data_IF_944302663350
#
_entry.id   IF_944302663350
#
_cell.length_a   1.000
_cell.length_b   1.000
_cell.length_c   1.000
_cell.angle_alpha   90.00
_cell.angle_beta   90.00
_cell.angle_gamma   90.00
#
_symmetry.space_group_name_H-M   'P 1'
#
loop_
_entity.id
_entity.type
_entity.pdbx_description
1 polymer ?
#
# COMPACT_ATOMS: atom_id res chain seq x y z
N UNK A 1 10.86 -30.27 -66.40
CA UNK A 1 12.00 -29.73 -65.37
C UNK A 1 11.28 -28.28 -65.22
N UNK A 2 10.45 -28.18 -64.29
CA UNK A 2 9.77 -29.07 -63.21
C UNK A 2 10.96 -28.95 -61.66
N UNK A 3 9.85 -28.21 -60.96
CA UNK A 3 9.98 -28.50 -59.47
C UNK A 3 11.25 -28.32 -58.78
N UNK A 4 12.24 -26.77 -58.70
CA UNK A 4 12.93 -26.32 -57.40
C UNK A 4 12.88 -25.06 -57.61
N UNK A 5 11.52 -23.92 -56.75
CA UNK A 5 12.04 -23.49 -55.69
C UNK A 5 11.00 -22.47 -54.97
N UNK A 6 9.56 -23.10 -55.52
CA UNK A 6 8.70 -22.70 -54.85
C UNK A 6 8.37 -22.83 -53.45
N UNK A 7 9.49 -23.99 -52.95
CA UNK A 7 9.87 -24.04 -51.89
C UNK A 7 10.54 -23.32 -51.06
N UNK A 8 11.31 -22.47 -51.34
CA UNK A 8 12.21 -21.66 -51.05
C UNK A 8 11.08 -19.94 -50.50
N UNK A 9 10.77 -19.71 -51.60
CA UNK A 9 9.36 -18.91 -51.60
C UNK A 9 8.37 -19.26 -49.68
N UNK A 10 7.91 -20.54 -50.00
CA UNK A 10 7.20 -20.97 -48.60
C UNK A 10 7.62 -21.20 -47.70
N UNK A 11 9.22 -21.28 -47.36
CA UNK A 11 10.34 -21.55 -46.41
C UNK A 11 10.46 -19.72 -45.87
N UNK A 12 10.66 -19.01 -46.73
CA UNK A 12 10.68 -17.70 -46.15
C UNK A 12 9.42 -16.83 -45.49
N UNK A 13 8.27 -17.69 -46.10
CA UNK A 13 6.91 -16.89 -45.65
C UNK A 13 6.86 -17.24 -44.67
N UNK A 14 7.19 -18.72 -44.29
CA UNK A 14 6.56 -19.29 -42.77
C UNK A 14 7.73 -18.71 -41.91
N UNK A 15 8.82 -18.54 -42.38
CA UNK A 15 9.96 -17.97 -41.08
C UNK A 15 9.34 -16.41 -40.80
N UNK A 16 8.91 -15.54 -42.16
CA UNK A 16 8.55 -14.37 -41.42
C UNK A 16 6.59 -14.81 -40.52
N UNK A 17 6.29 -15.62 -40.67
CA UNK A 17 5.11 -15.91 -39.40
C UNK A 17 5.15 -16.42 -38.31
N UNK A 18 6.46 -17.52 -37.85
CA UNK A 18 6.63 -17.69 -36.94
C UNK A 18 7.28 -16.55 -35.86
N UNK A 19 7.60 -15.78 -36.35
CA UNK A 19 8.05 -14.33 -36.03
C UNK A 19 7.19 -13.63 -35.60
N UNK A 20 6.13 -13.48 -35.84
CA UNK A 20 5.32 -13.04 -35.53
C UNK A 20 4.06 -13.43 -34.31
N UNK A 21 4.28 -14.81 -33.75
CA UNK A 21 4.32 -15.15 -33.34
C UNK A 21 4.95 -15.31 -31.63
N UNK A 22 5.72 -14.02 -31.69
CA UNK A 22 5.61 -13.32 -30.59
C UNK A 22 4.64 -12.41 -30.18
N UNK A 23 3.54 -13.87 -30.28
CA UNK A 23 2.42 -13.36 -28.94
C UNK A 23 3.24 -12.84 -28.00
N UNK A 24 2.86 -11.37 -27.56
CA UNK A 24 3.32 -10.98 -26.15
C UNK A 24 2.05 -11.61 -25.43
N UNK A 25 2.25 -12.80 -25.04
CA UNK A 25 2.02 -13.34 -23.81
C UNK A 25 1.99 -11.95 -22.76
N UNK A 26 1.28 -11.29 -22.61
CA UNK A 26 0.47 -10.20 -21.64
C UNK A 26 0.73 -11.56 -20.69
N UNK A 27 1.66 -12.04 -19.81
CA UNK A 27 0.50 -12.37 -18.45
C UNK A 27 -0.09 -11.23 -17.89
N UNK A 28 -1.30 -11.38 -18.04
CA UNK A 28 -2.25 -10.63 -17.38
C UNK A 28 -2.31 -11.41 -16.13
N UNK A 29 -1.41 -11.02 -15.31
CA UNK A 29 -0.95 -11.18 -13.60
C UNK A 29 -2.39 -11.09 -13.19
N UNK A 30 -3.31 -12.07 -12.69
CA UNK A 30 -4.43 -11.73 -11.99
C UNK A 30 -4.42 -11.07 -10.82
N UNK A 31 -3.68 -9.80 -10.86
CA UNK A 31 -3.26 -8.94 -10.14
C UNK A 31 -4.67 -8.27 -9.55
N UNK A 32 -4.94 -8.31 -8.47
CA UNK A 32 -6.23 -7.76 -7.95
C UNK A 32 -4.82 -6.73 -7.59
N UNK A 33 -5.49 -5.28 -8.49
CA UNK A 33 -5.04 -3.98 -8.04
C UNK A 33 -5.29 -3.56 -6.58
N UNK A 34 -4.50 -3.43 -5.95
CA UNK A 34 -4.65 -3.27 -4.86
C UNK A 34 -3.90 -2.15 -4.72
N UNK A 35 -4.35 -1.15 -3.66
CA UNK A 35 -3.59 0.49 -2.75
C UNK A 35 -3.11 0.27 -1.47
N UNK A 36 -1.94 0.46 -1.37
CA UNK A 36 -1.89 0.99 0.31
C UNK A 36 -1.75 2.41 0.26
N UNK A 37 -2.78 2.57 1.49
CA UNK A 37 -3.60 3.94 1.42
C UNK A 37 -2.80 4.20 2.87
N UNK A 38 -2.10 5.65 3.03
CA UNK A 38 -2.50 6.11 4.20
C UNK A 38 -3.13 7.04 4.74
N UNK A 39 -3.76 7.23 5.53
CA UNK A 39 -4.79 8.22 6.34
C UNK A 39 -4.24 8.98 7.59
N UNK A 40 -5.14 9.85 7.81
CA UNK A 40 -5.12 10.78 9.27
C UNK A 40 -5.91 9.74 9.79
N UNK A 41 -4.42 9.31 11.14
CA UNK A 41 -5.88 8.39 12.04
C UNK A 41 -7.04 9.19 12.57
N UNK A 42 -7.11 10.53 12.94
CA UNK A 42 -8.40 11.20 13.60
C UNK A 42 -9.14 10.91 12.65
N UNK A 43 -9.31 11.99 11.05
CA UNK A 43 -10.12 12.08 10.31
C UNK A 43 -10.87 10.94 9.56
N UNK A 44 -9.50 9.95 9.01
CA UNK A 44 -9.94 8.91 8.26
C UNK A 44 -9.25 9.81 6.69
N UNK A 45 -8.92 10.75 6.76
CA UNK A 45 -8.82 11.42 5.31
C UNK A 45 -7.92 10.85 4.61
N UNK A 46 -7.63 9.83 3.35
CA UNK A 46 -6.33 9.66 2.62
C UNK A 46 -5.41 10.88 2.43
N UNK A 47 -4.52 10.77 2.90
CA UNK A 47 -3.47 11.73 2.71
C UNK A 47 -2.23 11.27 1.47
N UNK A 48 -2.32 9.81 1.08
CA UNK A 48 -1.64 9.59 0.31
C UNK A 48 -2.19 7.91 -0.24
N UNK A 49 -2.22 7.69 -1.80
CA UNK A 49 -2.59 6.27 -1.80
C UNK A 49 -1.38 5.71 -3.12
N UNK A 50 -1.51 4.56 -2.99
CA UNK A 50 0.04 4.22 -3.52
C UNK A 50 -0.20 2.52 -4.20
N UNK A 51 -0.40 2.43 -5.39
CA UNK A 51 -0.60 1.01 -5.75
C UNK A 51 0.46 0.44 -5.50
N UNK A 52 -0.21 -1.03 -5.12
CA UNK A 52 0.77 -2.42 -4.70
C UNK A 52 0.37 -3.32 -5.05
N UNK A 53 1.39 -4.46 -5.35
CA UNK A 53 1.14 -5.76 -5.85
C UNK A 53 1.24 -6.76 -4.40
N UNK A 54 0.70 -8.24 -4.73
CA UNK A 54 1.08 -9.08 -3.60
C UNK A 54 2.41 -9.29 -3.93
N UNK A 55 3.23 -9.34 -2.47
CA UNK A 55 4.58 -9.66 -1.82
C UNK A 55 5.53 -8.42 -2.21
N UNK A 56 4.76 -6.80 -2.50
CA UNK A 56 5.45 -5.99 -2.57
C UNK A 56 6.02 -5.48 -0.91
N UNK A 57 7.09 -4.69 -1.08
CA UNK A 57 7.83 -4.65 0.21
C UNK A 57 7.34 -3.23 0.86
N UNK A 58 6.68 -2.71 1.58
CA UNK A 58 6.63 -1.72 2.26
C UNK A 58 7.16 -1.48 3.41
N UNK A 59 8.07 -0.55 3.56
CA UNK A 59 8.99 -0.02 4.39
C UNK A 59 8.74 1.30 5.14
N UNK A 60 8.76 1.06 6.46
CA UNK A 60 8.77 2.49 7.78
C UNK A 60 10.20 2.80 7.70
N UNK A 61 10.84 3.86 7.59
CA UNK A 61 12.21 4.24 7.80
C UNK A 61 11.91 5.08 8.53
N UNK A 62 13.37 5.32 10.14
CA UNK A 62 12.84 6.09 10.82
C UNK A 62 14.00 6.52 11.76
N UNK A 63 14.39 7.60 11.99
CA UNK A 63 15.15 7.24 13.32
C UNK A 63 15.21 7.21 14.51
N UNK A 64 15.74 5.87 15.33
CA UNK A 64 15.30 5.68 16.94
C UNK A 64 16.06 6.67 18.05
N UNK A 65 15.05 7.21 18.37
CA UNK A 65 14.52 8.17 19.50
C UNK A 65 15.97 8.28 20.56
N UNK A 66 16.32 6.83 21.07
CA UNK A 66 17.37 7.26 22.18
C UNK A 66 18.91 6.66 21.44
N UNK A 67 18.92 5.90 20.82
CA UNK A 67 20.26 5.44 19.84
C UNK A 67 20.72 6.35 18.72
N UNK A 68 19.69 7.47 18.15
CA UNK A 68 19.98 8.31 17.02
C UNK A 68 20.45 7.98 16.17
N UNK A 69 20.07 6.42 16.03
CA UNK A 69 20.23 5.08 14.23
C UNK A 69 19.44 5.03 13.50
N UNK A 70 19.23 4.67 12.38
CA UNK A 70 18.18 4.36 11.36
C UNK A 70 17.57 3.11 11.93
N UNK A 71 16.56 2.81 11.79
CA UNK A 71 15.47 1.64 11.62
C UNK A 71 14.64 1.78 10.64
N UNK A 72 14.36 0.05 10.27
CA UNK A 72 13.48 -0.02 8.97
C UNK A 72 12.93 -1.40 9.40
N UNK A 73 11.32 -0.75 9.39
CA UNK A 73 10.29 -2.30 9.39
C UNK A 73 10.09 -2.14 8.37
N UNK A 74 10.20 -3.26 8.12
CA UNK A 74 10.05 -3.77 6.30
C UNK A 74 8.80 -4.94 6.31
N UNK A 75 7.62 -4.47 6.00
CA UNK A 75 6.94 -5.71 5.86
C UNK A 75 6.62 -5.95 4.03
N UNK A 76 5.51 -6.61 4.11
CA UNK A 76 5.11 -7.00 2.79
C UNK A 76 3.72 -7.39 2.61
N UNK A 77 3.26 -6.88 1.42
CA UNK A 77 1.62 -7.30 1.57
C UNK A 77 1.22 -8.37 0.60
N UNK A 78 0.61 -9.18 1.88
CA UNK A 78 -0.15 -10.13 2.02
C UNK A 78 -1.67 -9.96 1.64
N UNK A 79 -2.41 -10.30 0.77
CA UNK A 79 -3.57 -9.84 0.69
C UNK A 79 -4.06 -8.58 1.04
N UNK A 80 -5.00 -8.50 1.95
CA UNK A 80 -5.40 -6.83 2.56
C UNK A 80 -4.69 -6.60 3.49
N UNK A 81 -3.53 -7.27 4.61
CA UNK A 81 -2.86 -7.08 5.64
C UNK A 81 -1.03 -7.19 5.09
N UNK A 82 -0.50 -6.18 5.80
CA UNK A 82 0.93 -5.75 5.74
C UNK A 82 1.51 -6.85 7.24
N UNK A 83 2.38 -7.93 6.56
CA UNK A 83 3.14 -9.35 6.83
C UNK A 83 4.33 -8.37 7.83
N UNK A 84 4.64 -8.28 8.48
CA UNK A 84 6.06 -8.53 8.76
C UNK A 84 7.30 -8.74 8.65
N UNK A 85 7.96 -8.94 7.82
CA UNK A 85 9.28 -9.23 7.12
C UNK A 85 10.40 -9.70 8.10
N UNK A 86 10.85 -8.44 8.19
CA UNK A 86 12.20 -7.78 8.88
C UNK A 86 12.25 -7.02 9.76
N UNK A 87 13.26 -6.51 10.69
CA UNK A 87 12.98 -5.61 11.22
C UNK A 87 15.12 -5.13 10.55
N UNK A 88 15.53 -4.05 10.35
CA UNK A 88 16.99 -3.40 10.02
C UNK A 88 16.79 -2.57 11.07
N UNK A 89 18.23 -2.80 11.75
CA UNK A 89 18.75 -1.03 12.60
C UNK A 89 20.43 -1.43 13.31
N UNK A 90 20.68 -0.83 13.62
CA UNK A 90 21.97 -0.06 13.83
C UNK A 90 22.58 0.04 14.90
N UNK A 91 22.04 -0.41 16.16
CA UNK A 91 22.45 -0.18 17.38
C UNK A 91 22.12 -1.34 18.27
N UNK A 92 22.85 -2.02 19.26
CA UNK A 92 21.72 -2.57 20.53
C UNK A 92 21.50 -2.06 21.66
N UNK A 93 21.70 -0.55 21.98
CA UNK A 93 20.90 0.14 22.85
C UNK A 93 19.34 -0.36 23.20
N UNK A 94 19.25 0.45 24.05
CA UNK A 94 17.57 0.23 24.83
C UNK A 94 16.61 0.40 23.84
N UNK A 95 16.01 -0.33 23.91
CA UNK A 95 14.47 -0.47 23.07
C UNK A 95 14.41 -1.04 21.42
N UNK A 96 15.72 -1.44 21.31
CA UNK A 96 16.00 -2.69 20.73
C UNK A 96 16.49 -3.77 20.35
N UNK A 97 15.35 -4.86 19.34
CA UNK A 97 16.16 -6.01 19.52
C UNK A 97 17.25 -6.74 19.93
N UNK A 98 17.10 -7.75 21.16
CA UNK A 98 18.18 -8.06 21.77
C UNK A 98 18.18 -9.39 22.30
N UNK A 99 17.67 -9.90 22.51
CA UNK A 99 16.89 -11.29 22.70
C UNK A 99 16.58 -12.55 22.14
N UNK A 100 16.48 -11.81 20.36
CA UNK A 100 16.32 -12.94 19.27
C UNK A 100 17.44 -13.14 18.69
N UNK A 101 17.35 -14.31 17.42
CA UNK A 101 18.54 -14.06 16.69
C UNK A 101 18.58 -12.99 15.88
N UNK A 102 19.92 -12.22 16.00
CA UNK A 102 20.18 -11.40 15.09
C UNK A 102 21.04 -11.66 14.10
N UNK A 103 20.88 -11.70 12.73
CA UNK A 103 21.72 -11.73 11.86
C UNK A 103 22.04 -10.47 11.34
N UNK A 104 23.92 -10.66 11.49
CA UNK A 104 24.84 -9.21 10.79
C UNK A 104 24.79 -9.22 9.33
N UNK A 105 24.48 -8.10 8.54
CA UNK A 105 24.34 -8.35 7.40
C UNK A 105 25.00 -6.80 6.96
N UNK A 106 25.37 -6.68 5.55
CA UNK A 106 25.61 -5.08 5.09
C UNK A 106 24.86 -4.32 5.12
N UNK A 107 24.05 -4.75 5.55
CA UNK A 107 22.83 -3.86 5.21
C UNK A 107 22.24 -2.69 7.15
N UNK A 108 22.80 -4.27 7.98
CA UNK A 108 22.76 -3.52 9.51
C UNK A 108 22.37 -4.74 10.63
N UNK A 109 21.87 -4.89 11.50
CA UNK A 109 21.73 -6.11 12.48
C UNK A 109 19.76 -6.26 12.09
N UNK A 110 19.71 -7.92 11.59
CA UNK A 110 18.57 -8.12 10.80
C UNK A 110 17.72 -8.77 12.00
N UNK A 111 16.71 -8.67 12.14
CA UNK A 111 15.56 -9.29 12.72
C UNK A 111 14.60 -9.99 12.51
N UNK A 112 13.86 -11.20 12.26
CA UNK A 112 12.96 -11.63 11.32
C UNK A 112 11.37 -10.82 12.14
N UNK A 113 10.25 -10.02 11.30
CA UNK A 113 9.36 -9.85 12.07
C UNK A 113 8.49 -10.65 12.06
N UNK A 114 7.39 -10.23 12.96
CA UNK A 114 6.43 -11.44 13.29
C UNK A 114 5.32 -10.69 13.52
N UNK A 115 4.19 -11.66 12.92
CA UNK A 115 2.77 -10.88 12.57
C UNK A 115 2.20 -10.19 11.28
N UNK A 116 1.05 -10.40 10.99
CA UNK A 116 0.41 -9.74 10.02
C UNK A 116 -0.39 -8.45 10.97
N UNK A 117 -0.78 -7.33 9.66
CA UNK A 117 -1.59 -6.09 10.28
C UNK A 117 -2.02 -5.76 9.08
N UNK A 118 -3.74 -5.67 9.28
CA UNK A 118 -4.62 -4.79 8.70
C UNK A 118 -4.45 -3.31 8.75
N UNK A 119 -4.02 -3.20 9.75
CA UNK A 119 -3.76 -1.59 9.86
C UNK A 119 -2.05 -1.16 10.66
N UNK A 120 -1.65 -0.31 10.32
CA UNK A 120 -0.36 -0.03 10.61
C UNK A 120 -0.36 1.57 11.08
N UNK A 121 -0.66 1.77 12.52
CA UNK A 121 -0.59 3.30 13.38
C UNK A 121 1.02 4.00 13.27
N UNK A 122 1.15 4.94 12.37
CA UNK A 122 2.79 5.36 12.83
C UNK A 122 2.10 6.91 13.37
N UNK A 123 3.54 7.56 14.04
CA UNK A 123 3.23 8.70 14.93
C UNK A 123 4.20 9.45 14.46
N UNK A 124 4.45 10.31 12.88
CA UNK A 124 5.22 10.73 12.57
C UNK A 124 5.81 12.07 13.13
N UNK A 125 7.09 12.10 13.68
CA UNK A 125 7.69 12.78 14.37
C UNK A 125 8.91 13.37 13.51
N UNK A 126 9.11 14.93 13.67
CA UNK A 126 10.12 15.36 13.31
C UNK A 126 11.58 15.19 13.39
N UNK A 127 11.56 14.34 14.95
CA UNK A 127 13.25 13.95 15.61
C UNK A 127 13.51 12.62 14.66
N UNK A 128 12.05 11.65 14.71
CA UNK A 128 12.47 10.59 14.45
C UNK A 128 12.56 10.42 12.70
N UNK A 129 12.08 11.77 11.88
CA UNK A 129 12.17 12.00 10.12
C UNK A 129 11.16 10.44 9.64
N UNK A 130 9.87 9.65 9.91
CA UNK A 130 9.45 8.75 9.47
C UNK A 130 8.87 9.61 7.99
N UNK A 131 9.60 8.36 6.86
CA UNK A 131 9.32 7.75 5.36
C UNK A 131 9.23 6.53 5.44
N UNK A 132 7.95 6.37 4.47
CA UNK A 132 7.45 5.56 3.88
C UNK A 132 8.05 5.44 3.17
N UNK A 133 8.74 4.06 2.41
CA UNK A 133 8.71 3.66 1.06
C UNK A 133 8.57 2.72 0.47
N UNK A 134 7.97 2.56 -1.03
CA UNK A 134 6.97 1.50 -1.72
C UNK A 134 7.90 1.62 -2.92
N UNK A 135 7.80 0.73 -3.79
CA UNK A 135 8.72 0.54 -4.71
C UNK A 135 9.79 1.66 -5.32
N UNK A 136 10.84 1.66 -4.05
CA UNK A 136 11.77 2.54 -4.21
C UNK A 136 11.61 3.98 -4.61
N UNK A 137 10.12 4.42 -4.07
CA UNK A 137 9.90 5.71 -3.77
C UNK A 137 10.04 6.10 -2.32
N UNK A 138 10.22 7.58 -2.31
CA UNK A 138 9.99 8.10 -0.73
C UNK A 138 8.87 8.99 -0.44
N UNK A 139 8.25 8.44 0.51
CA UNK A 139 7.36 10.13 0.80
C UNK A 139 7.44 10.16 2.63
N UNK A 140 7.23 11.68 2.66
CA UNK A 140 7.73 11.91 4.01
C UNK A 140 6.80 12.31 4.70
N UNK A 141 6.73 11.19 5.63
CA UNK A 141 4.95 11.19 6.00
C UNK A 141 4.84 12.71 7.70
N UNK A 142 6.18 13.12 7.90
CA UNK A 142 5.85 14.11 8.48
C UNK A 142 5.47 15.66 7.78
N UNK A 143 5.93 15.43 6.46
CA UNK A 143 5.61 16.47 5.66
C UNK A 143 4.00 16.57 5.48
N UNK A 144 3.56 15.29 5.08
CA UNK A 144 2.14 14.91 4.83
C UNK A 144 0.81 14.57 5.76
N UNK A 145 1.50 14.82 7.12
CA UNK A 145 0.87 14.34 8.50
C UNK A 145 0.65 15.55 9.50
N UNK A 146 -0.08 16.10 9.88
CA UNK A 146 -0.18 17.41 10.83
C UNK A 146 -0.67 16.31 12.59
N UNK A 147 -0.61 14.80 12.46
CA UNK A 147 -0.83 14.52 13.57
C UNK A 147 -0.47 12.30 13.36
N UNK A 148 -1.09 11.57 14.05
CA UNK A 148 -0.77 10.24 13.77
C UNK A 148 -1.25 9.74 12.14
N UNK A 149 -0.65 8.75 11.56
CA UNK A 149 -1.33 8.29 9.95
C UNK A 149 -1.43 6.70 10.36
N UNK A 150 -2.57 6.37 9.28
CA UNK A 150 -3.11 4.66 9.97
C UNK A 150 -3.10 4.59 7.89
N UNK A 151 -1.44 3.29 8.17
CA UNK A 151 -1.49 2.59 6.71
C UNK A 151 -2.02 1.27 6.80
N UNK A 152 -2.84 1.05 5.73
CA UNK A 152 -3.27 0.35 5.22
C UNK A 152 -3.57 -0.05 3.99
N UNK A 153 -4.08 -1.65 3.30
CA UNK A 153 -4.26 -2.25 2.32
C UNK A 153 -5.77 -2.30 1.79
N UNK A 154 -5.93 -1.81 0.23
CA UNK A 154 -7.01 -1.23 0.07
C UNK A 154 -8.14 -0.95 0.97
N UNK A 155 -8.14 0.46 1.54
CA UNK A 155 -8.50 1.65 2.43
C UNK A 155 -10.02 1.48 3.06
N UNK A 156 -10.01 0.50 3.92
CA UNK A 156 -11.16 0.17 4.04
C UNK A 156 -12.00 0.89 5.41
N UNK A 157 -11.13 1.70 5.59
CA UNK A 157 -11.55 3.13 6.67
C UNK A 157 -12.17 4.13 5.74
N UNK A 158 -11.49 4.66 4.33
CA UNK A 158 -12.48 5.79 3.60
C UNK A 158 -13.90 5.32 3.18
N UNK A 159 -13.97 3.92 2.54
CA UNK A 159 -14.99 3.57 2.40
C UNK A 159 -16.45 3.23 3.19
N UNK A 160 -15.68 3.01 4.89
CA UNK A 160 -16.59 2.95 5.92
C UNK A 160 -17.42 4.00 6.59
N UNK A 161 -16.44 5.40 6.08
CA UNK A 161 -16.46 6.58 6.77
C UNK A 161 -17.45 7.20 5.87
N UNK A 162 -17.22 7.24 4.38
CA UNK A 162 -17.93 7.97 3.26
C UNK A 162 -19.09 6.99 3.68
N UNK A 163 -19.57 5.51 3.68
CA UNK A 163 -20.20 5.30 3.81
C UNK A 163 -21.55 5.45 4.99
N UNK A 164 -20.82 5.95 5.96
CA UNK A 164 -21.55 6.57 7.08
C UNK A 164 -22.10 7.58 7.08
N UNK A 165 -20.70 8.62 6.31
CA UNK A 165 -21.42 9.70 6.21
C UNK A 165 -22.43 10.17 4.82
N UNK A 166 -22.68 9.43 4.16
CA UNK A 166 -23.48 9.06 2.82
C UNK A 166 -25.57 8.57 3.66
N UNK A 167 -25.00 7.93 5.07
CA UNK A 167 -26.45 7.54 5.76
C UNK A 167 -26.92 8.83 6.89
N UNK A 168 -25.82 9.82 7.01
CA UNK A 168 -25.88 10.91 7.82
C UNK A 168 -26.86 12.35 7.08
N UNK A 169 -26.23 12.12 5.93
CA UNK A 169 -27.07 13.03 5.14
C UNK A 169 -28.25 12.88 4.62
N UNK A 170 -28.85 11.89 4.74
CA UNK A 170 -29.67 11.02 3.85
C UNK A 170 -31.31 11.02 5.14
N UNK A 171 -30.93 11.10 6.32
CA UNK A 171 -31.83 11.34 7.64
C UNK A 171 -32.18 12.95 7.50
N UNK A 172 -31.24 13.88 7.30
CA UNK A 172 -31.51 14.87 7.09
C UNK A 172 -32.40 16.21 6.52
N UNK A 173 -32.77 15.16 5.14
CA UNK A 173 -33.75 15.32 4.32
C UNK A 173 -35.31 15.54 4.43
N UNK A 174 -35.85 14.72 5.36
CA UNK A 174 -37.32 13.98 5.90
C UNK A 174 -37.63 15.07 6.80
N UNK A 175 -37.22 16.34 7.34
CA UNK A 175 -38.11 17.34 8.28
C UNK A 175 -38.42 18.19 7.72
N UNK A 176 -38.85 18.96 6.50
CA UNK A 176 -39.58 20.20 5.79
C UNK A 176 -40.37 19.29 5.30
N UNK A 177 -41.44 18.90 5.48
CA UNK A 177 -42.62 18.63 4.69
C UNK A 177 -44.08 18.29 5.53
N UNK A 178 -44.62 19.13 6.63
CA UNK A 178 -46.06 18.43 7.53
C UNK A 178 -46.46 19.75 8.24
N UNK A 179 -46.27 21.25 7.94
CA UNK A 179 -47.09 22.01 8.48
C UNK A 179 -48.15 22.96 7.49
N UNK A 180 -48.64 22.40 6.19
CA UNK A 180 -49.34 23.21 5.61
C UNK A 180 -50.78 22.32 5.28
N UNK A 181 -51.88 22.61 6.76
CA UNK A 181 -53.60 22.47 6.46
C UNK A 181 -54.14 22.66 7.42
N UNK A 182 -54.77 23.50 8.42
CA UNK A 182 -55.75 23.55 9.61
C UNK A 182 -56.54 24.50 9.37
N UNK A 183 -57.77 24.74 8.54
CA UNK A 183 -58.83 26.17 8.69
C UNK A 183 -59.90 25.71 9.83
N UNK A 184 -60.23 26.71 10.21
CA UNK A 184 -61.08 27.15 10.89
C UNK A 184 -62.33 26.80 11.56
N UNK A 185 -63.04 27.83 12.33
CA UNK A 185 -64.53 27.48 13.04
C UNK A 185 -64.55 26.86 14.27
N UNK A 186 -64.58 27.54 15.65
CA UNK A 186 -66.07 28.97 15.34
C UNK A 186 -65.70 29.79 16.99
#
# INVERSE_FOLDING_TARGET
MERSTRWYVSAVVVSILVVFVATGAVVASGATERTLVVADADSGEPLLEVPVDEGDEVILSYTHSVEKTPVQDVYVVDGTELRADRMVFHSHGAGLPSDEPIERTDEGFVVAGEGSHEEIVVSPGSIAGHELIVDGERYDLVEQSNGSVVLEVDGTIGDRLTALRGIGSAVDDRSESDVRSGKLLV
#
